data_IF_858070330204
#
_entry.id   IF_858070330204
#
_cell.length_a   1.000
_cell.length_b   1.000
_cell.length_c   1.000
_cell.angle_alpha   90.00
_cell.angle_beta   90.00
_cell.angle_gamma   90.00
#
_symmetry.space_group_name_H-M   'P 1'
#
loop_
_entity.id
_entity.type
_entity.pdbx_description
1 polymer ?
#
# COMPACT_ATOMS: atom_id res chain seq x y z
N UNK A 1 -8.61 15.98 9.39
CA UNK A 1 -8.20 14.24 8.77
C UNK A 1 -7.27 13.80 9.67
N UNK A 2 -7.23 12.93 9.84
CA UNK A 2 -6.17 12.13 10.98
C UNK A 2 -5.16 11.37 9.92
N UNK A 3 -4.08 12.08 9.78
CA UNK A 3 -2.85 11.43 8.65
C UNK A 3 -2.81 9.94 8.78
N UNK A 4 -3.40 8.79 8.20
CA UNK A 4 -3.51 7.55 8.31
C UNK A 4 -1.95 6.96 8.75
N UNK A 5 -1.34 6.24 9.18
CA UNK A 5 -0.31 5.94 9.47
C UNK A 5 0.25 5.01 8.71
N UNK A 6 1.40 4.68 7.99
CA UNK A 6 1.94 4.17 6.82
C UNK A 6 2.77 2.85 7.18
N UNK A 7 2.63 1.60 7.03
CA UNK A 7 4.45 0.96 7.34
C UNK A 7 4.53 -0.12 6.07
N UNK A 8 5.54 -0.29 5.89
CA UNK A 8 6.12 -1.74 5.12
C UNK A 8 5.98 -3.04 6.13
N UNK A 9 5.70 -4.06 6.14
CA UNK A 9 6.21 -5.20 6.73
C UNK A 9 6.44 -6.16 6.01
N UNK A 10 6.96 -7.09 6.72
CA UNK A 10 8.08 -8.48 5.97
C UNK A 10 9.06 -8.25 5.08
N UNK A 11 9.56 -7.20 5.04
CA UNK A 11 10.42 -6.66 4.27
C UNK A 11 12.05 -6.74 4.45
N UNK A 12 13.04 -7.06 3.98
CA UNK A 12 14.38 -6.66 4.66
C UNK A 12 14.60 -5.36 5.18
N UNK A 13 13.90 -4.51 4.59
CA UNK A 13 14.54 -2.72 5.25
C UNK A 13 13.36 -1.76 4.95
N UNK A 14 12.84 -1.15 5.15
CA UNK A 14 12.54 0.09 5.59
C UNK A 14 11.60 0.56 4.11
N UNK A 15 12.00 0.21 2.78
CA UNK A 15 11.69 0.41 1.69
C UNK A 15 11.15 -0.59 0.64
N UNK A 16 10.27 -1.47 1.17
CA UNK A 16 9.94 -2.44 0.71
C UNK A 16 9.31 -3.42 1.88
N UNK A 17 8.45 -4.26 1.45
CA UNK A 17 6.76 -5.07 2.12
C UNK A 17 5.78 -4.82 2.01
N UNK A 18 5.26 -5.89 2.65
CA UNK A 18 3.65 -5.22 2.11
C UNK A 18 3.24 -3.91 2.97
N UNK A 19 1.96 -3.49 1.95
CA UNK A 19 1.39 -2.87 2.29
C UNK A 19 0.24 -2.62 3.51
N UNK A 20 1.07 -1.83 4.58
CA UNK A 20 0.07 -1.69 5.30
C UNK A 20 -0.36 -0.40 6.24
N UNK A 21 -1.70 -0.04 6.68
CA UNK A 21 -2.79 1.04 7.00
C UNK A 21 -3.23 1.51 8.39
N UNK A 22 -2.91 2.97 9.39
CA UNK A 22 -3.38 2.45 10.13
C UNK A 22 -4.54 3.45 9.85
N UNK A 23 -5.81 3.03 10.07
CA UNK A 23 -7.08 4.05 9.82
C UNK A 23 -8.46 3.30 10.61
N UNK A 24 -8.57 4.45 11.71
CA UNK A 24 -10.18 3.92 12.60
C UNK A 24 -9.08 2.91 13.61
N UNK A 25 -8.12 3.50 14.64
CA UNK A 25 -8.06 3.31 15.14
C UNK A 25 -7.22 1.32 15.23
N UNK A 26 -6.85 0.67 13.87
CA UNK A 26 -6.73 -0.20 13.23
C UNK A 26 -5.67 -0.43 12.04
N UNK A 27 -4.66 -1.40 12.36
CA UNK A 27 -4.15 -1.48 10.83
C UNK A 27 -4.44 -2.35 9.81
N UNK A 28 -4.56 -2.58 8.66
CA UNK A 28 -5.38 -3.08 8.26
C UNK A 28 -3.98 -2.94 6.79
N UNK A 29 -4.67 -4.12 5.54
CA UNK A 29 -3.60 -4.08 3.97
C UNK A 29 -4.27 -3.35 2.97
N UNK A 30 -4.07 -3.54 1.91
CA UNK A 30 -4.70 -3.21 0.61
C UNK A 30 -4.60 -4.74 -0.16
N UNK A 31 -5.29 -4.04 -0.81
CA UNK A 31 -5.61 -5.48 -2.32
C UNK A 31 -4.78 -4.94 -3.50
N UNK A 32 -4.22 -6.14 -3.91
CA UNK A 32 -3.59 -5.22 -5.30
C UNK A 32 -4.50 -5.47 -6.57
N UNK A 33 -5.66 -5.41 -6.57
CA UNK A 33 -6.69 -5.08 -7.66
C UNK A 33 -6.20 -3.42 -7.90
N UNK A 34 -5.82 -3.25 -9.20
CA UNK A 34 -5.64 -1.64 -9.71
C UNK A 34 -4.13 -1.43 -9.34
N UNK A 35 -3.27 -2.22 -8.57
CA UNK A 35 -2.52 -1.73 -7.94
C UNK A 35 -1.12 -1.62 -8.86
N UNK A 36 -0.71 -0.56 -8.91
CA UNK A 36 0.17 -0.22 -10.27
C UNK A 36 1.78 0.93 -9.75
N UNK A 37 2.34 0.79 -10.64
CA UNK A 37 4.01 2.07 -10.32
C UNK A 37 3.52 2.81 -9.95
N UNK A 38 2.61 3.42 -10.22
CA UNK A 38 1.99 5.09 -10.10
C UNK A 38 1.65 5.36 -8.65
N UNK A 39 1.04 4.05 -8.02
CA UNK A 39 0.38 3.90 -6.24
C UNK A 39 1.94 3.42 -5.71
N UNK A 40 3.30 2.14 -6.64
CA UNK A 40 3.77 2.36 -5.87
C UNK A 40 4.79 3.43 -5.14
N UNK A 41 4.76 4.54 -6.79
CA UNK A 41 5.35 5.86 -6.87
C UNK A 41 4.96 6.82 -5.60
N UNK A 42 3.83 7.43 -5.22
CA UNK A 42 3.73 7.71 -4.33
C UNK A 42 3.68 7.25 -3.21
N UNK A 43 3.62 6.10 -2.51
CA UNK A 43 4.23 4.98 -1.72
C UNK A 43 5.60 5.33 -1.22
N UNK A 44 6.21 5.39 -2.49
CA UNK A 44 7.84 5.61 -2.18
C UNK A 44 7.94 6.86 -1.94
N UNK A 45 7.54 7.90 -2.54
CA UNK A 45 7.36 9.32 -2.21
C UNK A 45 7.23 9.45 -0.66
N UNK A 46 6.19 9.42 -0.09
CA UNK A 46 5.24 9.41 1.07
C UNK A 46 6.43 8.94 1.93
N UNK A 47 7.17 7.47 1.72
CA UNK A 47 8.14 6.95 2.73
C UNK A 47 9.65 7.77 2.66
N UNK A 48 9.39 8.59 1.88
CA UNK A 48 11.13 9.50 1.57
C UNK A 48 11.95 8.12 1.48
N UNK A 49 11.59 7.24 0.58
CA UNK A 49 12.55 6.39 0.09
C UNK A 49 12.92 6.87 -1.13
N UNK A 50 13.33 6.04 -2.32
CA UNK A 50 13.58 6.74 -3.75
C UNK A 50 12.59 6.10 -4.46
N UNK A 51 12.50 5.96 -5.99
CA UNK A 51 11.74 5.65 -6.99
C UNK A 51 11.26 4.06 -6.80
N UNK A 52 10.09 4.26 -6.97
CA UNK A 52 9.53 2.77 -6.81
C UNK A 52 9.96 1.63 -8.16
N UNK A 53 10.43 0.79 -7.51
CA UNK A 53 11.28 -0.37 -8.38
C UNK A 53 9.82 -1.18 -9.18
N UNK A 54 8.87 -1.68 -7.77
CA UNK A 54 8.45 -2.59 -8.34
C UNK A 54 6.55 -2.66 -7.38
N UNK A 55 5.80 -2.71 -7.70
CA UNK A 55 4.44 -2.64 -7.10
C UNK A 55 3.62 -4.65 -7.05
N UNK A 56 4.44 -5.76 -6.63
CA UNK A 56 3.96 -6.54 -6.07
C UNK A 56 2.65 -7.02 -5.83
N UNK A 57 1.76 -7.82 -6.56
CA UNK A 57 0.76 -8.00 -5.55
C UNK A 57 0.80 -9.74 -5.28
N UNK A 58 -0.11 -10.46 -5.13
CA UNK A 58 0.05 -12.13 -4.93
C UNK A 58 0.31 -12.06 -3.29
N UNK A 59 0.28 -11.23 -2.59
CA UNK A 59 0.98 -11.47 -1.08
C UNK A 59 2.23 -11.43 -1.30
N UNK A 60 3.21 -10.97 -2.45
CA UNK A 60 4.36 -10.83 -2.48
C UNK A 60 5.15 -11.35 -1.10
N UNK A 61 5.39 -10.44 -0.03
CA UNK A 61 5.79 -10.30 1.10
C UNK A 61 5.00 -10.82 2.54
N UNK A 62 4.36 -11.89 1.54
CA UNK A 62 3.04 -12.77 2.90
C UNK A 62 2.04 -12.24 2.75
N UNK A 63 1.25 -12.70 3.19
CA UNK A 63 0.04 -12.41 3.49
C UNK A 63 -0.28 -11.31 5.19
N UNK A 64 -0.92 -10.63 5.15
CA UNK A 64 -1.40 -9.72 5.86
C UNK A 64 -2.37 -10.68 7.31
N UNK A 65 -2.88 -10.02 8.16
CA UNK A 65 -3.81 -10.04 9.11
C UNK A 65 -5.02 -8.73 9.20
N UNK A 66 -6.03 -9.57 9.62
CA UNK A 66 -7.12 -7.94 9.98
C UNK A 66 -8.16 -8.09 8.55
N UNK A 67 -8.10 -6.27 8.97
CA UNK A 67 -9.06 -6.07 7.69
C UNK A 67 -8.29 -5.71 6.27
N UNK A 68 -8.73 -6.05 5.67
CA UNK A 68 -8.43 -4.84 4.21
C UNK A 68 -8.91 -3.95 3.79
N UNK A 69 -8.25 -2.53 4.09
CA UNK A 69 -9.04 -1.26 4.42
C UNK A 69 -9.17 -0.81 2.94
N UNK A 70 -8.42 -0.96 2.18
CA UNK A 70 -8.11 -0.22 0.60
C UNK A 70 -8.41 -1.55 -0.28
N UNK A 71 -8.96 -1.28 -1.58
CA UNK A 71 -9.18 -1.69 -2.56
C UNK A 71 -9.29 -1.00 -4.26
N UNK A 72 -8.44 -1.55 -5.04
CA UNK A 72 -8.65 -0.68 -6.17
C UNK A 72 -8.21 0.85 -6.49
N UNK A 73 -7.34 0.92 -6.07
CA UNK A 73 -6.30 1.66 -5.70
C UNK A 73 -5.56 2.41 -7.09
N UNK A 74 -5.74 3.62 -7.21
CA UNK A 74 -5.43 4.25 -9.14
C UNK A 74 -4.89 5.78 -8.40
N UNK A 75 -3.66 5.93 -8.52
CA UNK A 75 -2.77 7.02 -8.08
C UNK A 75 -2.82 7.61 -9.89
N UNK A 76 -2.97 9.09 -9.68
CA UNK A 76 -1.92 9.85 -10.71
C UNK A 76 -0.52 9.85 -10.91
N UNK A 77 0.01 9.56 -9.94
CA UNK A 77 1.24 9.34 -9.21
C UNK A 77 1.97 10.64 -8.94
N UNK A 78 1.24 11.80 -8.46
CA UNK A 78 1.69 13.10 -8.28
C UNK A 78 0.96 13.55 -6.60
N UNK A 79 0.16 12.51 -6.46
CA UNK A 79 -0.75 12.47 -5.25
C UNK A 79 0.80 12.64 -3.55
N UNK A 80 0.83 13.54 -2.80
CA UNK A 80 1.50 13.66 -1.34
C UNK A 80 1.45 12.55 -0.56
N UNK A 81 -0.03 11.27 -0.63
CA UNK A 81 -0.04 10.43 0.54
C UNK A 81 -0.68 9.53 -0.76
N UNK A 82 -0.49 8.24 -0.15
CA UNK A 82 -1.50 6.66 -1.16
C UNK A 82 -3.15 6.92 -0.66
N UNK A 83 -3.62 7.66 0.40
CA UNK A 83 -5.02 7.82 0.78
C UNK A 83 -5.44 9.15 0.22
N UNK A 84 -5.28 9.84 -0.93
CA UNK A 84 -5.23 10.85 -1.56
C UNK A 84 -5.35 10.21 -3.13
N UNK A 85 -5.18 9.17 -3.39
CA UNK A 85 -5.15 8.34 -4.69
C UNK A 85 -7.02 7.79 -5.04
N UNK A 86 -7.48 7.73 -6.04
CA UNK A 86 -8.41 7.65 -5.93
C UNK A 86 -8.60 6.11 -5.66
N UNK A 87 -9.71 5.47 -5.14
CA UNK A 87 -9.74 4.00 -4.57
C UNK A 87 -11.34 4.32 -4.42
N UNK A 88 -11.81 2.89 -4.34
CA UNK A 88 -13.62 2.42 -3.94
C UNK A 88 -14.12 2.74 -2.35
N UNK A 89 -14.31 2.22 -1.86
CA UNK A 89 -14.60 2.54 -0.23
C UNK A 89 -13.84 2.03 0.94
N UNK A 90 -13.69 2.39 2.08
CA UNK A 90 -13.02 2.08 3.27
C UNK A 90 -13.41 0.41 3.53
N UNK A 91 -12.26 -0.32 3.70
CA UNK A 91 -13.29 -1.60 3.89
C UNK A 91 -14.08 -2.48 3.10
N UNK A 92 -14.25 -1.81 1.81
CA UNK A 92 -15.05 -2.44 0.42
C UNK A 92 -13.84 -2.86 -0.54
N UNK A 93 -14.58 -4.01 -0.47
CA UNK A 93 -13.22 -4.97 -1.22
C UNK A 93 -14.28 -6.29 -1.87
N UNK A 94 -13.33 -6.88 -2.62
CA UNK A 94 -13.39 -8.56 -3.28
C UNK A 94 -12.72 -9.27 -2.89
N UNK A 95 -11.67 -8.69 -2.16
CA UNK A 95 -10.27 -9.88 -2.03
C UNK A 95 -10.37 -10.21 -0.89
N UNK A 96 -9.31 -11.49 -0.43
CA UNK A 96 -8.85 -12.21 0.60
C UNK A 96 -6.82 -12.05 0.45
N UNK A 97 -7.02 -12.23 1.71
CA UNK A 97 -4.90 -11.79 1.65
C UNK A 97 -4.02 -12.44 0.78
N UNK A 98 -4.19 -13.61 -0.06
CA UNK A 98 -4.10 -13.73 -0.79
C UNK A 98 -3.12 -12.13 -2.07
N UNK A 99 -3.88 -11.31 -1.89
CA UNK A 99 -4.00 -10.39 -2.70
C UNK A 99 -3.64 -9.30 -2.34
N UNK A 100 -2.88 -9.59 -1.16
CA UNK A 100 -2.29 -7.97 -0.39
C UNK A 100 -1.21 -7.47 -1.30
N UNK A 101 -1.24 -6.23 -1.64
CA UNK A 101 -0.68 -5.13 -2.39
C UNK A 101 1.17 -4.96 -1.48
N UNK A 102 1.59 -4.97 -1.91
CA UNK A 102 3.26 -4.74 -1.76
C UNK A 102 4.09 -3.77 -2.86
N UNK A 103 4.88 -3.10 -1.94
CA UNK A 103 5.89 -2.39 -2.81
C UNK A 103 7.56 -2.86 -2.66
N UNK A 104 8.19 -2.51 -3.86
CA UNK A 104 9.45 -2.27 -3.49
C UNK A 104 10.13 -0.82 -4.08
N UNK A 105 10.74 -0.04 -2.99
CA UNK A 105 11.05 1.26 -3.69
C UNK A 105 12.58 1.08 -3.42
N UNK A 106 13.24 2.18 -4.02
CA UNK A 106 14.91 2.29 -4.23
C UNK A 106 15.21 2.42 -2.62
N UNK A 107 16.41 2.00 -1.84
CA UNK A 107 16.81 2.41 -0.37
C UNK A 107 17.61 3.64 -0.93
N UNK A 108 17.20 5.01 -0.13
CA UNK A 108 17.82 5.88 0.08
C UNK A 108 18.80 5.81 1.57
#
# INVERSE_FOLDING_TARGET
MEVGHLRLANGAHRCEGRVELFLGQRWGTVCDDAWDLRAAGVLCHQLGCGQALAAPGEAHFGPGRGPILLDNVKCRGDESALLLCSHIRWDAHNCDHSEDASVLCQLL
#
